data_IF_951806772966
#
_entry.id   IF_951806772966
#
_cell.length_a   1.000
_cell.length_b   1.000
_cell.length_c   1.000
_cell.angle_alpha   90.00
_cell.angle_beta   90.00
_cell.angle_gamma   90.00
#
_symmetry.space_group_name_H-M   'P 1'
#
loop_
_entity.id
_entity.type
_entity.pdbx_description
1 polymer ?
#
# COMPACT_ATOMS: atom_id res chain seq x y z
N UNK A 1 37.85 -8.47 56.16
CA UNK A 1 36.23 -7.77 55.95
C UNK A 1 35.80 -8.18 54.08
N UNK A 2 34.83 -9.35 54.46
CA UNK A 2 34.65 -9.96 53.23
C UNK A 2 33.67 -9.74 52.51
N UNK A 3 33.61 -9.13 51.30
CA UNK A 3 32.84 -8.86 50.63
C UNK A 3 31.89 -9.59 49.95
N UNK A 4 31.03 -10.05 50.36
CA UNK A 4 30.15 -11.26 49.61
C UNK A 4 29.40 -10.67 48.23
N UNK A 5 30.03 -11.53 47.34
CA UNK A 5 29.39 -10.99 45.87
C UNK A 5 27.93 -12.19 45.76
N UNK A 6 26.83 -11.60 45.73
CA UNK A 6 25.88 -12.63 45.50
C UNK A 6 25.69 -12.77 43.65
N UNK A 7 25.92 -13.77 43.49
CA UNK A 7 25.86 -14.31 42.27
C UNK A 7 24.45 -14.54 41.69
N UNK A 8 23.56 -13.57 41.09
CA UNK A 8 22.06 -13.46 40.66
C UNK A 8 22.51 -14.57 39.40
N UNK A 9 21.81 -15.68 39.55
CA UNK A 9 21.20 -16.62 38.48
C UNK A 9 20.36 -16.23 37.87
N UNK A 10 20.13 -15.74 36.67
CA UNK A 10 18.95 -15.52 36.12
C UNK A 10 18.56 -16.78 35.43
N UNK A 11 17.40 -17.31 35.66
CA UNK A 11 17.08 -18.45 34.80
C UNK A 11 16.59 -17.76 33.03
N UNK A 12 17.57 -18.74 32.66
CA UNK A 12 16.91 -18.77 31.09
C UNK A 12 15.92 -18.82 30.73
N UNK A 13 14.58 -18.67 30.88
CA UNK A 13 13.58 -19.03 30.06
C UNK A 13 13.22 -18.98 28.81
N UNK A 14 14.17 -20.15 28.02
CA UNK A 14 13.52 -20.58 26.54
C UNK A 14 12.05 -20.20 26.50
N UNK A 15 11.40 -19.16 26.02
CA UNK A 15 10.70 -18.46 25.48
C UNK A 15 10.40 -19.49 23.41
N UNK A 16 9.78 -20.57 23.74
CA UNK A 16 9.97 -21.48 22.11
C UNK A 16 8.86 -20.36 21.58
N UNK A 17 8.77 -19.66 20.74
CA UNK A 17 8.67 -18.88 19.98
C UNK A 17 7.92 -20.29 18.94
N UNK A 18 6.40 -20.18 19.08
CA UNK A 18 6.20 -21.50 17.82
C UNK A 18 5.86 -20.27 16.88
N UNK A 19 6.63 -20.10 15.89
CA UNK A 19 6.23 -19.31 14.88
C UNK A 19 5.37 -20.11 14.36
N UNK A 20 3.93 -19.71 14.31
CA UNK A 20 2.77 -19.44 13.76
C UNK A 20 3.17 -19.27 12.55
N UNK A 21 3.54 -19.56 11.47
CA UNK A 21 3.61 -19.57 10.02
C UNK A 21 2.03 -19.44 9.73
N UNK A 22 1.11 -17.94 10.29
CA UNK A 22 -0.08 -17.54 8.93
C UNK A 22 0.87 -17.09 8.25
N UNK A 23 0.37 -17.63 6.80
CA UNK A 23 0.81 -17.17 6.10
C UNK A 23 0.18 -15.67 5.71
N UNK A 24 0.76 -14.46 6.37
CA UNK A 24 0.10 -13.37 5.86
C UNK A 24 -0.01 -13.34 4.46
N UNK A 25 -1.82 -13.32 4.34
CA UNK A 25 -1.75 -12.87 3.36
C UNK A 25 -2.37 -11.24 3.56
N UNK A 26 -1.35 -11.11 2.54
CA UNK A 26 -1.09 -9.52 2.39
C UNK A 26 -3.25 -9.32 1.72
N UNK A 27 -3.61 -8.46 2.82
CA UNK A 27 -5.01 -8.04 2.49
C UNK A 27 -5.14 -7.52 0.81
N UNK A 28 -5.89 -8.56 0.20
CA UNK A 28 -6.41 -8.18 -1.33
C UNK A 28 -7.44 -7.37 -1.91
N UNK A 29 -7.63 -6.66 -2.41
CA UNK A 29 -9.24 -6.83 -2.86
C UNK A 29 -9.29 -6.48 -4.31
N UNK A 30 -10.10 -7.41 -4.66
CA UNK A 30 -10.93 -7.35 -6.59
C UNK A 30 -10.31 -6.51 -7.17
N UNK A 31 -9.64 -5.98 -7.97
CA UNK A 31 -9.17 -5.20 -8.87
C UNK A 31 -10.09 -4.15 -9.20
N UNK A 32 -11.17 -4.50 -9.87
CA UNK A 32 -12.93 -3.83 -9.87
C UNK A 32 -12.76 -3.45 -8.69
N UNK A 33 -12.53 -3.38 -7.69
CA UNK A 33 -13.08 -2.92 -6.58
C UNK A 33 -12.41 -1.59 -6.41
N UNK A 34 -11.56 -1.20 -6.99
CA UNK A 34 -10.40 -0.09 -6.55
C UNK A 34 -11.04 1.27 -7.31
N UNK A 35 -12.20 1.38 -7.76
CA UNK A 35 -12.71 2.18 -7.76
C UNK A 35 -13.76 3.01 -6.73
N UNK A 36 -13.76 2.02 -5.64
CA UNK A 36 -14.65 2.45 -4.63
C UNK A 36 -13.55 3.27 -3.34
N UNK A 37 -12.19 2.66 -4.07
CA UNK A 37 -10.94 3.75 -2.79
C UNK A 37 -11.00 4.67 -3.49
N UNK A 38 -10.48 4.97 -4.72
CA UNK A 38 -10.79 6.07 -5.41
C UNK A 38 -11.40 7.07 -5.34
N UNK A 39 -12.97 6.48 -5.09
CA UNK A 39 -14.52 7.32 -5.27
C UNK A 39 -14.38 7.67 -3.44
N UNK A 40 -14.10 7.47 -2.69
CA UNK A 40 -13.84 7.55 -1.69
C UNK A 40 -12.29 8.61 -1.15
N UNK A 41 -11.38 8.32 -1.71
CA UNK A 41 -10.12 9.45 -1.84
C UNK A 41 -10.15 10.62 -2.85
N UNK A 42 -11.36 10.51 -3.21
CA UNK A 42 -11.37 11.80 -4.10
C UNK A 42 -12.59 12.96 -3.66
N UNK A 43 -13.62 12.12 -2.59
CA UNK A 43 -14.42 12.63 -2.01
C UNK A 43 -13.74 13.44 -0.78
N UNK A 44 -12.92 12.61 0.01
CA UNK A 44 -11.88 13.38 0.98
C UNK A 44 -10.86 14.57 0.51
N UNK A 45 -10.95 14.53 -1.05
CA UNK A 45 -10.22 15.46 -1.19
C UNK A 45 -9.03 15.55 -1.78
N UNK A 46 -8.56 14.47 -2.37
CA UNK A 46 -7.49 13.93 -3.03
C UNK A 46 -7.48 14.27 -4.97
N UNK A 47 -6.43 14.87 -4.76
CA UNK A 47 -6.32 15.35 -6.46
C UNK A 47 -4.69 14.38 -7.43
N UNK A 48 -3.81 13.93 -5.91
CA UNK A 48 -2.75 13.14 -7.10
C UNK A 48 -2.28 12.43 -5.57
N UNK A 49 -2.11 11.32 -5.75
CA UNK A 49 -1.57 10.17 -5.55
C UNK A 49 0.20 9.48 -5.48
N UNK A 50 0.26 9.37 -3.77
CA UNK A 50 2.03 8.70 -4.06
C UNK A 50 1.47 7.13 -4.10
N UNK A 51 0.86 6.71 -2.91
CA UNK A 51 0.69 5.65 -3.05
C UNK A 51 -1.16 5.23 -2.35
N UNK A 52 -0.98 4.36 -2.69
CA UNK A 52 -2.79 3.62 -2.34
C UNK A 52 -2.46 1.67 -1.89
N UNK A 53 -2.37 1.54 -0.79
CA UNK A 53 -2.60 0.32 -0.20
C UNK A 53 -3.65 -0.59 0.56
N UNK A 54 -3.93 -1.64 0.22
CA UNK A 54 -5.20 -2.62 0.54
C UNK A 54 -4.34 -3.11 2.09
N UNK A 55 -5.17 -2.65 3.17
CA UNK A 55 -4.85 -2.82 4.89
C UNK A 55 -5.73 -3.79 5.02
N UNK A 56 -5.87 -5.06 6.17
CA UNK A 56 -6.35 -5.82 6.55
C UNK A 56 -7.83 -5.29 6.90
N UNK A 57 -8.73 -6.26 7.42
CA UNK A 57 -10.15 -5.66 7.66
C UNK A 57 -10.87 -5.06 6.42
N UNK A 58 -10.77 -4.65 5.10
CA UNK A 58 -11.41 -4.25 4.67
C UNK A 58 -11.07 -2.64 4.88
N UNK A 59 -9.81 -2.15 4.88
CA UNK A 59 -9.16 -0.94 4.85
C UNK A 59 -8.32 -0.90 3.48
N UNK A 60 -8.12 0.54 3.59
CA UNK A 60 -7.45 1.22 2.40
C UNK A 60 -6.58 2.70 3.16
N UNK A 61 -5.10 2.10 2.90
CA UNK A 61 -4.42 3.60 3.04
C UNK A 61 -4.42 4.50 1.76
N UNK A 62 -4.40 5.40 2.18
CA UNK A 62 -3.96 6.63 0.41
C UNK A 62 -3.54 7.77 0.96
N UNK A 63 -1.75 7.83 0.45
CA UNK A 63 -1.06 8.79 0.70
C UNK A 63 -1.17 9.76 -0.65
N UNK A 64 -1.43 11.18 -0.74
CA UNK A 64 -0.72 11.84 -1.55
C UNK A 64 -1.29 13.57 -1.20
N UNK A 65 -1.86 13.98 -2.54
CA UNK A 65 -1.78 15.51 -1.99
C UNK A 65 -3.03 15.60 -2.72
N UNK A 66 -3.99 17.01 -1.58
CA UNK A 66 -4.95 17.48 -1.46
C UNK A 66 -4.95 18.74 -2.29
N UNK A 67 -4.02 19.16 -2.35
CA UNK A 67 -3.44 20.31 -3.15
C UNK A 67 -1.59 20.46 -3.49
N UNK A 68 -1.65 21.97 -3.87
CA UNK A 68 -0.03 21.82 -3.80
C UNK A 68 0.88 22.11 -2.91
N UNK A 69 -0.01 22.42 -1.62
CA UNK A 69 0.76 22.63 0.15
C UNK A 69 0.44 21.41 0.40
N UNK A 70 -0.37 20.55 1.05
CA UNK A 70 -0.95 19.87 1.74
C UNK A 70 -1.17 18.62 1.11
N UNK A 71 -0.13 17.58 1.60
CA UNK A 71 -0.01 16.23 1.96
C UNK A 71 -1.01 15.53 2.73
N UNK A 72 -1.72 14.36 2.80
CA UNK A 72 -2.17 13.45 3.53
C UNK A 72 -1.94 12.39 3.03
N UNK A 73 -2.31 11.40 4.30
CA UNK A 73 -2.28 9.71 5.10
C UNK A 73 -3.39 9.53 5.47
N UNK A 74 -3.86 9.23 4.97
CA UNK A 74 -5.46 8.83 5.43
C UNK A 74 -5.87 7.46 5.25
N UNK A 75 -6.43 6.64 6.07
CA UNK A 75 -6.75 5.10 6.42
C UNK A 75 -8.75 5.28 5.72
N UNK A 76 -8.92 4.48 5.24
CA UNK A 76 -10.83 4.46 4.88
C UNK A 76 -11.00 3.13 5.04
N UNK A 77 -12.40 2.98 5.20
CA UNK A 77 -12.68 1.83 5.17
C UNK A 77 -13.61 1.24 3.87
N UNK A 78 -12.87 0.57 3.05
CA UNK A 78 -12.94 0.52 1.84
C UNK A 78 -14.96 0.48 1.83
N UNK A 79 -15.60 -0.43 2.69
CA UNK A 79 -17.42 -0.37 2.44
C UNK A 79 -17.75 0.37 2.97
N UNK A 80 -17.77 1.49 3.40
CA UNK A 80 -18.33 2.68 4.02
C UNK A 80 -17.76 3.91 3.98
N UNK A 81 -16.61 4.11 3.23
CA UNK A 81 -15.67 5.60 2.96
C UNK A 81 -15.69 6.14 4.22
N UNK A 82 -15.69 5.12 5.19
CA UNK A 82 -15.48 6.32 6.70
C UNK A 82 -13.79 6.95 6.76
N UNK A 83 -13.51 7.78 6.92
CA UNK A 83 -12.32 7.97 7.54
C UNK A 83 -11.63 7.44 8.97
N UNK A 84 -10.89 6.21 8.74
CA UNK A 84 -10.64 5.69 10.49
C UNK A 84 -9.46 6.31 11.08
N UNK A 85 -8.10 6.76 10.70
CA UNK A 85 -7.13 7.39 10.45
C UNK A 85 -6.93 8.38 9.43
N UNK A 86 -6.46 9.55 9.94
CA UNK A 86 -5.85 10.73 9.02
C UNK A 86 -4.68 11.49 9.68
N UNK A 87 -3.38 12.02 8.72
CA UNK A 87 -2.55 12.44 9.27
C UNK A 87 -2.14 13.47 7.78
N UNK A 88 -2.17 15.16 8.39
CA UNK A 88 -1.97 15.83 7.45
C UNK A 88 -0.65 16.97 7.54
N UNK A 89 0.03 17.49 6.64
CA UNK A 89 1.29 17.98 6.43
C UNK A 89 1.36 18.67 5.68
N UNK A 90 2.17 20.08 5.62
CA UNK A 90 1.92 21.09 5.08
C UNK A 90 2.86 20.65 4.53
N UNK A 91 3.64 20.77 3.13
CA UNK A 91 5.01 20.53 2.53
C UNK A 91 4.75 21.82 1.11
N UNK A 92 6.00 22.47 1.27
CA UNK A 92 6.80 23.49 0.26
C UNK A 92 7.02 22.88 -1.12
N UNK A 93 7.08 21.30 -1.27
CA UNK A 93 8.19 20.94 -2.65
C UNK A 93 7.10 20.82 -3.46
N UNK A 94 6.04 20.80 -3.17
CA UNK A 94 5.01 21.00 -4.63
C UNK A 94 3.87 19.79 -4.74
N UNK A 95 2.77 19.69 -5.15
CA UNK A 95 2.36 18.22 -5.18
C UNK A 95 3.01 17.56 -6.60
N UNK A 96 3.00 16.13 -6.21
CA UNK A 96 2.94 15.29 -7.17
C UNK A 96 2.63 13.97 -6.97
N UNK A 97 3.04 12.97 -8.04
CA UNK A 97 2.25 11.32 -7.90
C UNK A 97 1.54 11.55 -9.15
N UNK A 98 0.57 10.40 -8.72
CA UNK A 98 -0.55 9.74 -10.13
C UNK A 98 -1.50 11.09 -9.85
N UNK A 99 -1.99 11.16 -11.29
CA UNK A 99 -3.62 11.39 -10.97
C UNK A 99 -4.28 10.05 -11.31
N UNK A 100 -5.75 10.05 -11.10
CA UNK A 100 -6.96 9.12 -10.72
C UNK A 100 -6.80 8.28 -12.37
N UNK A 101 -6.45 9.09 -13.65
CA UNK A 101 -6.19 8.47 -14.97
C UNK A 101 -4.78 7.64 -14.87
N UNK A 102 -4.15 8.28 -14.00
CA UNK A 102 -2.43 7.19 -14.54
C UNK A 102 -2.85 5.94 -13.69
N UNK A 103 -3.76 5.86 -12.58
CA UNK A 103 -4.20 5.16 -11.60
C UNK A 103 -4.77 3.53 -12.73
N UNK A 104 -6.14 4.09 -12.80
CA UNK A 104 -6.95 3.56 -13.66
C UNK A 104 -5.93 2.69 -15.03
N UNK A 105 -5.47 3.37 -16.02
CA UNK A 105 -4.40 3.18 -16.68
C UNK A 105 -3.57 1.88 -16.18
N UNK A 106 -2.49 2.34 -15.42
CA UNK A 106 -1.74 1.27 -14.87
C UNK A 106 -2.55 -0.13 -14.71
N UNK A 107 -3.65 -0.24 -13.49
CA UNK A 107 -4.28 -1.46 -13.49
C UNK A 107 -5.17 -1.70 -14.68
N UNK A 108 -5.39 -1.16 -15.71
CA UNK A 108 -5.82 -1.66 -16.77
C UNK A 108 -4.54 -2.45 -17.25
N UNK A 109 -3.35 -2.15 -17.32
CA UNK A 109 -2.06 -3.23 -17.64
C UNK A 109 -1.93 -4.25 -16.77
N UNK A 110 -1.93 -3.94 -15.49
CA UNK A 110 -1.98 -4.83 -14.08
C UNK A 110 -3.04 -5.92 -14.72
N UNK A 111 -3.97 -5.78 -15.32
CA UNK A 111 -5.52 -6.61 -15.80
C UNK A 111 -5.53 -7.50 -16.96
N UNK A 112 -4.13 -7.06 -18.11
CA UNK A 112 -4.18 -7.60 -18.86
C UNK A 112 -2.84 -8.72 -19.16
N UNK A 113 -1.82 -8.10 -17.91
CA UNK A 113 -1.16 -9.13 -17.05
C UNK A 113 -1.71 -10.28 -16.35
N UNK A 114 -3.04 -10.40 -16.28
CA UNK A 114 -3.24 -11.09 -15.80
C UNK A 114 -3.81 -10.96 -14.26
N UNK A 115 -3.47 -9.84 -13.75
CA UNK A 115 -3.59 -9.07 -12.13
C UNK A 115 -5.02 -9.21 -12.17
N UNK A 116 -5.98 -10.02 -11.15
CA UNK A 116 -7.27 -10.05 -10.55
C UNK A 116 -7.40 -9.66 -9.38
N UNK A 117 -6.39 -9.89 -8.26
CA UNK A 117 -6.39 -9.19 -7.22
C UNK A 117 -5.26 -7.66 -7.01
N UNK A 118 -5.93 -6.71 -6.03
CA UNK A 118 -4.95 -5.70 -6.10
C UNK A 118 -4.26 -5.40 -4.78
N UNK A 119 -3.17 -5.50 -4.07
CA UNK A 119 -2.52 -5.16 -2.99
C UNK A 119 -1.78 -3.68 -2.94
N UNK A 120 -0.94 -3.52 -3.35
CA UNK A 120 -0.66 -1.74 -3.23
C UNK A 120 -0.27 -1.34 -5.35
N UNK A 121 0.07 0.06 -5.09
CA UNK A 121 -0.02 0.76 -6.14
C UNK A 121 0.82 2.12 -5.58
N UNK A 122 2.13 2.77 -6.16
CA UNK A 122 2.96 3.72 -5.77
C UNK A 122 3.70 4.45 -6.84
N UNK A 123 4.05 5.02 -6.89
CA UNK A 123 4.98 5.88 -7.70
C UNK A 123 5.96 6.64 -7.28
N UNK A 124 7.31 6.44 -8.15
CA UNK A 124 8.68 7.24 -7.39
C UNK A 124 9.09 7.95 -8.21
N UNK A 125 10.25 9.12 -7.89
CA UNK A 125 10.14 10.10 -8.40
C UNK A 125 10.97 9.97 -9.97
N UNK A 126 10.81 9.51 -10.48
CA UNK A 126 10.98 9.23 -11.60
C UNK A 126 10.16 9.07 -12.63
N UNK A 127 8.79 8.85 -12.16
CA UNK A 127 7.63 8.27 -12.68
C UNK A 127 7.50 6.81 -13.01
N UNK A 128 8.29 5.57 -12.58
CA UNK A 128 7.77 4.60 -12.16
C UNK A 128 6.87 4.33 -11.67
N UNK A 129 5.66 3.66 -11.71
CA UNK A 129 4.56 3.34 -10.86
C UNK A 129 4.72 1.55 -11.13
N UNK A 130 4.74 0.86 -9.61
CA UNK A 130 5.04 -0.21 -9.43
C UNK A 130 3.64 -0.74 -8.83
N UNK A 131 2.88 -2.03 -8.94
CA UNK A 131 1.60 -2.61 -8.98
C UNK A 131 1.59 -3.71 -8.57
N UNK A 132 1.68 -4.38 -7.41
CA UNK A 132 1.74 -5.58 -6.39
C UNK A 132 0.24 -6.19 -6.29
N UNK A 133 0.01 -7.00 -6.44
CA UNK A 133 -1.01 -7.99 -6.40
C UNK A 133 -0.83 -9.26 -6.99
N UNK A 134 -2.09 -9.90 -7.26
CA UNK A 134 -2.20 -11.65 -7.57
C UNK A 134 -2.68 -11.95 -8.85
N UNK A 135 -2.17 -12.58 -9.19
CA UNK A 135 -3.62 -14.00 -10.27
C UNK A 135 -4.62 -14.36 -9.73
N UNK A 136 -5.25 -15.41 -10.76
CA UNK A 136 -6.26 -16.24 -10.79
C UNK A 136 -6.05 -16.93 -9.67
N UNK A 137 -4.64 -17.43 -9.74
CA UNK A 137 -3.75 -18.70 -9.41
C UNK A 137 -3.66 -18.36 -7.75
N UNK A 138 -3.97 -17.04 -7.07
CA UNK A 138 -3.33 -16.29 -5.66
C UNK A 138 -1.47 -16.40 -5.82
N UNK A 139 -1.09 -16.43 -7.32
CA UNK A 139 0.31 -15.91 -7.62
C UNK A 139 0.67 -14.39 -7.17
N UNK A 140 2.10 -14.14 -6.91
CA UNK A 140 2.37 -13.10 -6.38
C UNK A 140 2.72 -12.30 -8.22
N UNK A 141 2.35 -11.24 -8.07
CA UNK A 141 2.71 -10.60 -9.67
C UNK A 141 2.84 -8.84 -9.03
N UNK A 142 4.52 -8.31 -9.46
CA UNK A 142 5.11 -7.33 -9.18
C UNK A 142 4.99 -6.84 -11.31
N UNK A 143 4.14 -5.46 -11.44
CA UNK A 143 4.47 -4.59 -12.64
C UNK A 143 4.60 -3.32 -12.22
N UNK A 144 5.82 -3.43 -13.17
CA UNK A 144 6.03 -1.34 -13.14
C UNK A 144 5.53 -0.90 -14.71
N UNK A 145 5.25 0.09 -14.57
CA UNK A 145 4.87 1.14 -15.71
C UNK A 145 5.33 1.98 -15.84
N UNK A 146 5.66 3.03 -17.08
CA UNK A 146 6.12 4.37 -16.87
C UNK A 146 4.48 5.28 -16.88
N UNK A 147 4.64 6.39 -15.92
CA UNK A 147 3.39 6.97 -15.73
C UNK A 147 3.37 8.47 -17.44
N UNK A 148 2.15 8.04 -17.68
CA UNK A 148 1.27 8.89 -18.86
C UNK A 148 1.86 7.64 -20.05
N UNK A 149 2.31 6.74 -19.92
CA UNK A 149 2.14 5.78 -20.89
C UNK A 149 1.85 3.78 -20.57
N UNK A 150 1.12 3.11 -21.71
CA UNK A 150 0.87 1.98 -21.38
C UNK A 150 2.25 1.23 -21.37
N UNK A 151 3.43 1.94 -21.26
CA UNK A 151 4.95 0.71 -21.64
C UNK A 151 4.90 0.21 -19.79
N UNK A 152 5.15 -1.35 -20.57
CA UNK A 152 5.48 -2.15 -18.85
C UNK A 152 7.58 -1.69 -19.23
N UNK A 153 7.70 -1.81 -17.63
CA UNK A 153 9.37 -1.41 -17.70
C UNK A 153 9.33 -2.57 -17.15
N UNK A 154 8.66 -3.65 -16.41
CA UNK A 154 8.85 -4.57 -15.35
C UNK A 154 8.14 -5.98 -15.24
N UNK A 155 8.09 -6.78 -15.81
CA UNK A 155 7.38 -7.83 -14.97
C UNK A 155 7.92 -8.51 -14.06
N UNK A 156 7.74 -9.14 -12.47
CA UNK A 156 7.70 -10.44 -11.91
C UNK A 156 6.60 -11.13 -11.21
N UNK A 157 6.89 -12.37 -11.33
CA UNK A 157 5.87 -13.67 -10.82
C UNK A 157 6.56 -14.56 -10.05
N UNK A 158 5.85 -14.49 -9.01
CA UNK A 158 6.83 -15.59 -8.03
C UNK A 158 5.39 -16.38 -7.57
#
# INVERSE_FOLDING_TARGET
MNAMKKMFVIPTSALLFAAAVGSAQADSLPIDRIDDVLGHAAAYGFTQYEEISIEDRGRAEVEGWLDDEWYADVEFSIDSGETLQEQRERLITGAWGMSEDDIRQALQVARQEGMTEFEDIDIDKSGIIDIEGRDESGRELEISVRQGSADVTRIDRD
#
